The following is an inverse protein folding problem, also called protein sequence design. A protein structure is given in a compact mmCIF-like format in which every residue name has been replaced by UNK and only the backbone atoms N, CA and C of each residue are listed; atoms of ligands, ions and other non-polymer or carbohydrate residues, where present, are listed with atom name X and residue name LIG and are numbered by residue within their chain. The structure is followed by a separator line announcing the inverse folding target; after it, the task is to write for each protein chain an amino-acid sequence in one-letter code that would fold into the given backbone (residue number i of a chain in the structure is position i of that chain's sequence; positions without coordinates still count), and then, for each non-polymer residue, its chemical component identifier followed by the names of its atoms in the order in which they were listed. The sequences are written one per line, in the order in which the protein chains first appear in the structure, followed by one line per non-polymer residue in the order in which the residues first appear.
data_IF_288641364136
#
_entry.id   IF_288641364136
#
_cell.length_a   1.000
_cell.length_b   1.000
_cell.length_c   1.000
_cell.angle_alpha   90.00
_cell.angle_beta   90.00
_cell.angle_gamma   90.00
#
_symmetry.space_group_name_H-M   'P 1'
#
loop_
_entity.id
_entity.type
_entity.pdbx_description
1 polymer ?
#
# COMPACT_ATOMS: atom_id res chain seq x y z
N UNK A 1 3.34 18.40 -21.42
CA UNK A 1 4.13 17.33 -21.80
C UNK A 1 4.17 17.08 -23.42
N UNK A 2 4.90 17.22 -24.49
CA UNK A 2 4.60 17.22 -25.88
C UNK A 2 4.19 15.46 -26.11
N UNK A 3 3.38 15.13 -26.82
CA UNK A 3 2.54 13.90 -27.54
C UNK A 3 3.24 13.58 -28.78
N UNK A 4 3.46 14.60 -29.23
CA UNK A 4 3.89 13.92 -30.90
C UNK A 4 4.04 15.24 -31.33
N UNK A 5 4.05 15.19 -32.84
CA UNK A 5 3.74 16.28 -33.89
C UNK A 5 2.27 16.47 -34.94
N UNK A 6 1.89 17.48 -34.78
CA UNK A 6 0.56 17.51 -35.61
C UNK A 6 1.29 17.42 -37.46
N UNK A 7 0.36 16.10 -38.13
CA UNK A 7 0.26 15.80 -39.32
C UNK A 7 0.53 16.63 -40.68
N UNK A 8 0.06 17.74 -40.44
CA UNK A 8 -0.47 18.81 -41.61
C UNK A 8 0.99 19.86 -41.65
N UNK A 9 1.40 20.07 -40.26
CA UNK A 9 2.36 21.25 -39.92
C UNK A 9 4.08 20.91 -39.22
N UNK A 10 3.66 19.76 -38.72
CA UNK A 10 5.09 19.34 -37.80
C UNK A 10 4.93 20.24 -37.12
N UNK A 11 4.19 20.84 -36.23
CA UNK A 11 4.05 21.97 -34.84
C UNK A 11 4.05 20.01 -33.85
N UNK A 12 4.68 20.83 -32.83
CA UNK A 12 4.33 19.73 -31.63
C UNK A 12 3.24 20.07 -31.22
N UNK A 13 2.84 18.78 -30.86
CA UNK A 13 1.62 19.05 -29.77
C UNK A 13 1.77 18.49 -28.40
N UNK A 14 1.40 19.88 -27.95
CA UNK A 14 1.24 19.87 -26.19
C UNK A 14 0.64 19.85 -25.21
N UNK A 15 0.35 18.68 -24.17
CA UNK A 15 -0.97 19.01 -23.45
C UNK A 15 -0.36 19.09 -22.30
N UNK A 16 -1.25 19.99 -21.14
CA UNK A 16 -0.63 19.86 -20.44
C UNK A 16 -1.73 18.64 -19.42
N UNK A 17 -1.59 17.75 -18.46
CA UNK A 17 -2.24 16.98 -18.03
C UNK A 17 -3.40 17.40 -17.39
N UNK A 18 -2.78 18.68 -15.97
CA UNK A 18 -3.44 19.14 -15.07
C UNK A 18 -4.76 19.93 -15.61
N UNK A 19 -4.36 20.85 -16.62
CA UNK A 19 -5.16 22.02 -16.94
C UNK A 19 -6.53 21.50 -17.67
N UNK A 20 -6.68 20.61 -17.57
CA UNK A 20 -7.78 19.88 -17.89
C UNK A 20 -9.01 19.56 -17.09
N UNK A 21 -10.32 19.79 -17.51
CA UNK A 21 -11.54 20.24 -16.64
C UNK A 21 -12.07 18.45 -16.26
N UNK A 22 -11.91 17.20 -17.25
CA UNK A 22 -13.03 16.16 -16.93
C UNK A 22 -11.54 14.68 -16.23
N UNK A 23 -10.28 15.82 -15.64
CA UNK A 23 -9.38 15.34 -15.42
C UNK A 23 -8.21 14.20 -16.63
N UNK A 24 -7.22 14.18 -15.66
CA UNK A 24 -5.74 13.73 -16.09
C UNK A 24 -5.76 12.34 -16.45
N UNK A 25 -6.65 11.35 -16.55
CA UNK A 25 -6.54 9.83 -16.88
C UNK A 25 -6.14 9.94 -18.22
N UNK A 26 -5.31 8.89 -18.74
CA UNK A 26 -5.53 8.55 -20.04
C UNK A 26 -5.26 6.90 -20.19
N UNK A 27 -5.72 6.54 -21.15
CA UNK A 27 -6.16 5.33 -21.70
C UNK A 27 -5.32 4.92 -23.39
N UNK A 28 -4.84 4.02 -23.37
CA UNK A 28 -3.45 3.79 -24.50
C UNK A 28 -4.19 2.41 -25.18
N UNK A 29 -4.60 2.23 -26.51
CA UNK A 29 -5.42 1.25 -27.15
C UNK A 29 -4.60 1.36 -28.14
N UNK A 30 -3.88 -0.16 -29.18
CA UNK A 30 -3.61 -0.18 -30.09
C UNK A 30 -2.91 -1.91 -30.21
N UNK A 31 -2.84 -1.83 -31.53
CA UNK A 31 -2.49 -3.70 -31.56
C UNK A 31 -0.70 -4.08 -31.04
N UNK A 32 -0.76 -4.95 -31.05
CA UNK A 32 0.80 -5.71 -30.53
C UNK A 32 1.71 -5.33 -31.98
N UNK A 33 2.95 -4.10 -31.56
CA UNK A 33 3.27 -3.79 -32.49
C UNK A 33 3.27 -2.05 -32.76
N UNK A 34 2.39 -1.57 -32.41
CA UNK A 34 1.88 -0.13 -33.09
C UNK A 34 2.58 1.01 -32.16
N UNK A 35 3.20 0.50 -31.34
CA UNK A 35 3.85 1.56 -30.30
C UNK A 35 3.72 1.97 -29.35
N UNK A 36 2.81 1.49 -28.38
CA UNK A 36 1.91 1.81 -27.26
C UNK A 36 3.12 1.92 -26.38
N UNK A 37 4.18 0.95 -25.77
CA UNK A 37 5.11 1.00 -25.33
C UNK A 37 6.02 2.11 -25.24
N UNK A 38 6.55 2.64 -26.19
CA UNK A 38 7.24 3.64 -26.45
C UNK A 38 6.52 5.12 -26.74
N UNK A 39 5.28 5.13 -26.64
CA UNK A 39 4.47 5.95 -26.93
C UNK A 39 4.06 6.87 -25.16
N UNK A 40 4.29 5.24 -24.83
CA UNK A 40 4.10 5.34 -22.99
C UNK A 40 5.11 6.04 -21.93
N UNK A 41 5.94 5.10 -22.49
CA UNK A 41 7.43 5.87 -21.92
C UNK A 41 8.27 7.18 -22.40
N UNK A 42 8.15 7.64 -23.36
CA UNK A 42 8.10 8.87 -23.81
C UNK A 42 7.01 9.80 -23.08
N UNK A 43 5.88 9.51 -23.03
CA UNK A 43 4.76 10.26 -22.01
C UNK A 43 5.28 10.88 -20.76
N UNK A 44 5.78 9.36 -19.68
CA UNK A 44 5.74 9.20 -18.60
C UNK A 44 7.44 10.11 -18.44
N UNK A 45 8.56 9.55 -19.26
CA UNK A 45 9.68 10.24 -19.11
C UNK A 45 9.18 11.53 -19.22
N UNK A 46 8.84 12.54 -20.33
CA UNK A 46 8.65 13.86 -19.97
C UNK A 46 7.39 14.50 -18.88
N UNK A 47 6.92 13.60 -18.48
CA UNK A 47 5.98 13.85 -17.31
C UNK A 47 6.90 14.08 -16.06
N UNK A 48 7.42 13.04 -16.06
CA UNK A 48 8.47 13.30 -14.56
C UNK A 48 9.40 14.51 -15.16
N UNK A 49 10.15 14.61 -16.23
CA UNK A 49 11.46 15.71 -16.22
C UNK A 49 10.72 16.81 -16.38
N UNK A 50 9.34 17.54 -16.87
CA UNK A 50 8.72 18.24 -16.56
C UNK A 50 8.34 18.89 -14.93
N UNK A 51 8.63 18.15 -14.16
CA UNK A 51 8.01 18.62 -12.98
C UNK A 51 8.51 17.84 -11.76
N UNK A 52 9.98 18.53 -10.93
CA UNK A 52 10.59 18.54 -9.85
C UNK A 52 9.56 18.09 -8.86
N UNK A 53 8.70 17.66 -8.69
CA UNK A 53 7.42 17.60 -7.28
C UNK A 53 7.29 16.49 -8.15
N UNK A 54 7.33 15.34 -9.20
CA UNK A 54 6.37 14.75 -9.51
C UNK A 54 6.56 12.99 -9.13
N UNK A 55 6.00 12.67 -8.38
CA UNK A 55 6.16 10.99 -7.86
C UNK A 55 5.34 10.19 -9.61
N UNK A 56 6.31 9.74 -9.49
CA UNK A 56 6.04 8.30 -10.73
C UNK A 56 6.05 6.97 -10.39
N UNK A 57 5.26 6.56 -10.42
CA UNK A 57 5.12 4.90 -10.28
C UNK A 57 4.80 4.20 -11.56
N UNK A 58 5.92 3.00 -11.60
CA UNK A 58 5.52 2.31 -13.00
C UNK A 58 5.46 0.74 -12.47
N UNK A 59 3.73 0.15 -13.05
CA UNK A 59 3.22 -1.04 -12.67
C UNK A 59 3.21 -2.07 -14.18
N UNK A 60 4.34 -3.09 -13.95
CA UNK A 60 4.42 -3.24 -15.39
C UNK A 60 4.99 -5.30 -15.34
N UNK A 61 4.14 -6.08 -15.78
CA UNK A 61 4.24 -7.35 -16.02
C UNK A 61 5.66 -7.76 -16.62
N UNK A 62 5.87 -7.37 -17.57
CA UNK A 62 6.40 -8.12 -19.04
C UNK A 62 8.18 -7.24 -18.71
N UNK A 63 8.55 -6.98 -17.86
CA UNK A 63 9.68 -6.35 -17.68
C UNK A 63 10.30 -5.47 -18.97
N UNK A 64 9.25 -5.28 -19.57
CA UNK A 64 9.52 -3.99 -20.64
C UNK A 64 9.92 -2.68 -20.40
N UNK A 65 10.02 -2.13 -18.85
CA UNK A 65 10.13 -0.64 -18.52
C UNK A 65 11.20 -1.07 -17.21
N UNK A 66 11.84 -2.06 -17.18
CA UNK A 66 13.14 -2.25 -16.72
C UNK A 66 13.92 -1.09 -16.83
N UNK A 67 14.57 -1.05 -17.98
CA UNK A 67 15.54 -0.43 -18.75
C UNK A 67 15.41 1.46 -18.55
N UNK A 68 14.28 1.58 -18.46
CA UNK A 68 13.73 2.78 -18.49
C UNK A 68 13.82 3.05 -16.75
N UNK A 69 13.35 2.56 -15.99
CA UNK A 69 13.18 2.65 -14.65
C UNK A 69 14.70 3.14 -13.75
N UNK A 70 15.81 1.85 -14.66
CA UNK A 70 16.87 1.97 -14.40
C UNK A 70 17.45 3.36 -14.36
N UNK A 71 17.38 3.79 -16.20
CA UNK A 71 17.91 4.87 -16.51
C UNK A 71 17.39 6.30 -15.92
N UNK A 72 16.46 6.53 -15.04
CA UNK A 72 15.63 7.12 -14.42
C UNK A 72 16.25 7.27 -13.00
N UNK A 73 16.81 5.91 -12.69
CA UNK A 73 17.32 6.04 -11.13
C UNK A 73 15.84 5.57 -10.16
N UNK A 74 15.23 4.65 -11.01
CA UNK A 74 13.88 4.16 -10.30
C UNK A 74 14.81 3.09 -9.29
N UNK A 75 13.94 3.27 -8.03
CA UNK A 75 13.59 2.15 -6.73
C UNK A 75 12.85 1.21 -7.09
N UNK A 76 13.63 0.22 -7.53
CA UNK A 76 13.01 -1.10 -7.87
C UNK A 76 12.49 -1.95 -7.06
N UNK A 77 11.57 -2.44 -7.09
CA UNK A 77 10.63 -3.13 -5.87
C UNK A 77 9.93 -4.55 -6.75
N UNK A 78 10.42 -5.49 -6.17
CA UNK A 78 10.01 -6.74 -6.98
C UNK A 78 8.91 -7.29 -6.49
N UNK A 79 8.03 -7.49 -6.77
CA UNK A 79 6.43 -8.05 -5.89
C UNK A 79 6.47 -9.23 -5.62
N UNK A 80 6.26 -9.93 -4.91
CA UNK A 80 6.47 -11.04 -4.18
C UNK A 80 8.07 -11.63 -4.03
N UNK A 81 8.98 -10.75 -3.90
CA UNK A 81 10.27 -10.53 -3.69
C UNK A 81 10.46 -10.94 -1.91
N UNK A 82 11.41 -11.03 -1.87
CA UNK A 82 11.90 -10.69 0.26
C UNK A 82 11.61 -9.65 0.60
N UNK A 83 11.23 -8.42 0.06
CA UNK A 83 11.97 -7.14 0.56
C UNK A 83 10.30 -6.68 1.55
N UNK A 84 11.40 -5.99 2.87
CA UNK A 84 10.19 -6.02 4.20
C UNK A 84 9.39 -4.85 3.54
N UNK A 85 8.04 -4.72 3.78
CA UNK A 85 6.84 -3.69 3.33
C UNK A 85 5.84 -4.23 4.78
N UNK A 86 6.16 -3.03 5.39
CA UNK A 86 5.22 -2.86 6.57
C UNK A 86 3.92 -2.23 6.09
N UNK A 87 2.51 -2.95 6.17
CA UNK A 87 0.81 -2.81 6.02
C UNK A 87 0.69 -1.28 6.88
N UNK A 88 1.11 -1.55 8.35
CA UNK A 88 0.97 -0.58 9.61
C UNK A 88 1.61 0.48 9.15
N UNK A 89 2.43 0.78 8.42
CA UNK A 89 3.72 1.77 8.23
C UNK A 89 2.90 2.82 8.41
N UNK A 90 2.61 3.83 9.39
CA UNK A 90 1.87 5.32 9.35
C UNK A 90 3.44 6.33 9.08
N UNK A 91 3.46 7.63 8.41
CA UNK A 91 3.88 8.55 8.35
C UNK A 91 3.28 9.37 8.19
N UNK A 92 3.53 10.52 9.10
CA UNK A 92 2.90 12.01 9.56
C UNK A 92 2.91 12.41 8.14
N UNK A 93 1.86 13.03 8.22
CA UNK A 93 1.34 14.16 7.10
C UNK A 93 2.36 15.34 7.14
N UNK A 94 2.49 15.56 5.58
CA UNK A 94 2.89 16.71 5.11
C UNK A 94 3.08 18.32 6.26
N UNK A 95 4.03 19.14 6.40
CA UNK A 95 3.33 20.04 7.21
C UNK A 95 2.51 20.97 6.55
N UNK A 96 2.02 21.60 5.13
CA UNK A 96 1.34 21.93 4.28
C UNK A 96 -0.22 21.52 4.79
N UNK A 97 -0.15 20.36 4.46
CA UNK A 97 -1.27 19.24 5.28
C UNK A 97 -1.82 19.34 6.45
N UNK A 98 -1.08 19.50 7.15
CA UNK A 98 -1.08 19.41 8.61
C UNK A 98 -2.42 20.42 9.02
N UNK A 99 -1.69 21.48 8.14
CA UNK A 99 -2.44 22.64 7.73
C UNK A 99 -3.83 22.85 7.70
N UNK A 100 -4.48 21.91 6.66
CA UNK A 100 -5.31 21.09 6.07
C UNK A 100 -6.10 19.99 6.44
N UNK A 101 -5.69 19.68 7.20
CA UNK A 101 -6.60 18.16 7.88
C UNK A 101 -7.25 18.95 8.97
N UNK A 102 -8.34 19.09 8.19
CA UNK A 102 -9.61 19.59 9.06
C UNK A 102 -9.80 19.15 10.77
N UNK A 103 -10.40 19.72 11.39
CA UNK A 103 -9.86 19.25 12.96
C UNK A 103 -10.93 17.33 13.59
N UNK A 104 -11.63 17.43 12.03
CA UNK A 104 -12.44 15.87 12.39
C UNK A 104 -11.57 14.91 11.52
N UNK A 105 -10.65 15.43 10.44
CA UNK A 105 -9.71 14.72 10.19
C UNK A 105 -8.69 13.58 11.12
N UNK A 106 -8.69 12.27 11.53
CA UNK A 106 -8.03 11.71 11.90
C UNK A 106 -7.29 10.51 10.96
N UNK A 107 -5.67 11.22 10.93
CA UNK A 107 -4.78 10.14 9.96
C UNK A 107 -4.50 8.48 10.70
N UNK A 108 -4.84 8.39 11.57
CA UNK A 108 -4.39 6.96 12.25
C UNK A 108 -5.52 6.55 12.09
N UNK A 109 -6.95 6.77 12.77
CA UNK A 109 -8.13 5.97 12.13
C UNK A 109 -8.44 5.51 10.74
N UNK A 110 -8.17 6.37 9.85
CA UNK A 110 -8.20 6.40 8.12
C UNK A 110 -6.52 5.41 7.93
N UNK A 111 -5.61 5.26 8.86
CA UNK A 111 -4.40 4.25 8.89
C UNK A 111 -5.15 2.88 8.96
N UNK A 112 -5.58 2.89 10.19
CA UNK A 112 -6.16 1.75 10.63
C UNK A 112 -7.79 1.26 9.64
N UNK A 113 -8.01 1.64 9.34
CA UNK A 113 -9.08 1.44 8.45
C UNK A 113 -8.65 1.13 6.96
N UNK A 114 -7.35 1.31 6.65
CA UNK A 114 -6.96 1.04 5.29
C UNK A 114 -6.18 -0.37 5.81
N UNK A 115 -5.89 -0.22 6.84
CA UNK A 115 -4.84 -1.95 7.29
C UNK A 115 -6.11 -3.23 7.29
N UNK A 116 -7.22 -2.66 7.88
CA UNK A 116 -8.43 -3.43 8.16
C UNK A 116 -8.94 -4.02 6.92
N UNK A 117 -9.08 -3.24 5.81
CA UNK A 117 -9.25 -3.08 4.39
C UNK A 117 -8.69 -4.31 3.66
N UNK A 118 -7.25 -4.06 3.74
CA UNK A 118 -6.10 -4.98 2.92
C UNK A 118 -6.26 -6.24 3.64
N UNK A 119 -6.31 -6.62 5.04
CA UNK A 119 -6.54 -7.87 5.67
C UNK A 119 -7.60 -8.54 5.44
N UNK A 120 -9.08 -8.00 5.26
CA UNK A 120 -10.33 -8.04 4.77
C UNK A 120 -9.78 -8.95 3.36
N UNK A 121 -9.72 -7.79 2.24
CA UNK A 121 -9.33 -7.92 0.80
C UNK A 121 -8.06 -9.66 0.96
N UNK A 122 -7.03 -9.60 1.61
CA UNK A 122 -6.37 -10.85 2.00
C UNK A 122 -7.06 -12.12 1.95
N UNK A 123 -7.89 -11.94 3.19
CA UNK A 123 -9.07 -12.74 3.68
C UNK A 123 -10.09 -13.46 2.32
N UNK A 124 -10.81 -12.43 1.91
CA UNK A 124 -11.40 -12.68 0.70
C UNK A 124 -11.05 -13.44 -0.39
N UNK A 125 -9.54 -13.31 -1.32
CA UNK A 125 -8.82 -13.71 -2.13
C UNK A 125 -8.73 -15.69 -1.61
N UNK A 126 -8.17 -15.53 -0.38
CA UNK A 126 -8.13 -17.20 0.53
C UNK A 126 -9.58 -17.72 0.12
N UNK A 127 -10.89 -17.19 -0.13
CA UNK A 127 -12.10 -17.37 0.35
C UNK A 127 -12.44 -17.61 1.52
N UNK A 128 -11.96 -16.62 2.48
CA UNK A 128 -12.22 -16.91 4.04
C UNK A 128 -13.07 -15.37 4.62
N UNK A 129 -14.08 -15.57 5.18
CA UNK A 129 -14.95 -14.55 5.43
C UNK A 129 -14.69 -13.91 6.99
N UNK A 130 -14.32 -12.77 7.21
CA UNK A 130 -14.14 -12.54 8.78
C UNK A 130 -15.25 -12.43 9.28
N UNK A 131 -17.06 -12.14 8.94
CA UNK A 131 -17.69 -11.79 9.50
C UNK A 131 -17.65 -11.01 10.94
N UNK A 132 -18.40 -11.41 12.07
CA UNK A 132 -18.13 -10.79 13.67
C UNK A 132 -16.86 -10.54 14.03
N UNK A 133 -15.61 -11.51 13.18
CA UNK A 133 -14.05 -11.30 14.00
C UNK A 133 -13.77 -10.05 13.38
N UNK A 134 -14.29 -9.48 12.48
CA UNK A 134 -13.38 -8.28 12.12
C UNK A 134 -13.38 -7.12 13.28
N UNK A 135 -14.55 -7.15 14.36
CA UNK A 135 -14.22 -6.28 15.08
C UNK A 135 -13.47 -6.59 16.30
N UNK A 136 -13.10 -7.88 16.45
CA UNK A 136 -11.51 -7.96 17.47
C UNK A 136 -10.40 -8.10 16.50
N UNK A 137 -10.47 -8.48 15.31
CA UNK A 137 -9.11 -8.02 14.31
C UNK A 137 -9.11 -6.24 14.60
N UNK A 138 -9.56 -5.20 14.31
CA UNK A 138 -9.49 -4.06 14.64
C UNK A 138 -9.08 -3.65 16.12
N UNK A 139 -9.79 -4.55 16.66
CA UNK A 139 -9.09 -4.31 18.48
C UNK A 139 -7.71 -4.61 18.60
N UNK A 140 -7.41 -5.24 17.92
CA UNK A 140 -6.35 -5.82 18.30
C UNK A 140 -4.87 -4.71 17.36
N UNK A 141 -5.46 -4.74 15.84
CA UNK A 141 -4.66 -3.18 15.30
C UNK A 141 -4.68 -2.23 15.85
N UNK A 142 -5.67 -1.66 16.53
CA UNK A 142 -5.86 -0.61 17.34
C UNK A 142 -4.99 -0.36 18.58
N UNK A 143 -4.68 -1.92 19.35
CA UNK A 143 -4.23 -2.07 20.63
C UNK A 143 -2.71 -1.82 20.14
N UNK A 144 -2.01 -2.52 19.20
CA UNK A 144 -0.68 -2.70 18.40
C UNK A 144 -0.01 -1.42 18.00
N UNK A 145 -0.99 -0.40 17.78
CA UNK A 145 -0.53 1.04 17.62
C UNK A 145 -0.23 1.44 19.18
N UNK A 146 -1.12 1.59 20.04
CA UNK A 146 -1.26 2.37 21.18
C UNK A 146 -0.26 1.33 21.76
N UNK A 147 0.33 0.47 21.98
CA UNK A 147 1.65 -0.88 22.24
C UNK A 147 2.89 -0.21 21.48
N UNK A 148 2.73 0.66 20.63
CA UNK A 148 3.90 1.41 20.09
C UNK A 148 3.60 2.92 20.26
N UNK A 149 2.78 3.15 20.82
CA UNK A 149 2.59 5.13 21.19
C UNK A 149 2.81 5.79 20.86
N UNK A 150 1.85 4.75 19.56
CA UNK A 150 1.04 5.77 18.75
C UNK A 150 -0.04 6.49 18.30
N UNK A 151 -0.26 7.48 19.12
CA UNK A 151 -1.95 7.82 19.01
C UNK A 151 -2.73 9.25 18.03
N UNK A 152 -3.62 9.93 18.67
CA UNK A 152 -4.42 10.62 17.41
C UNK A 152 -3.47 11.78 17.38
N UNK A 153 -2.37 11.86 18.54
CA UNK A 153 -1.67 13.14 17.94
C UNK A 153 -0.52 13.02 16.70
N UNK A 154 -0.58 13.32 15.96
CA UNK A 154 0.65 13.68 14.89
C UNK A 154 1.62 13.11 15.06
N UNK A 155 2.27 14.35 16.11
CA UNK A 155 3.53 14.25 16.62
C UNK A 155 4.55 12.99 17.12
N UNK A 156 3.37 11.49 17.20
CA UNK A 156 3.75 10.62 17.15
C UNK A 156 3.69 9.61 16.62
N UNK A 157 3.60 9.86 14.85
CA UNK A 157 3.27 9.17 13.85
C UNK A 157 4.74 8.90 13.16
N UNK A 158 5.60 9.50 13.98
CA UNK A 158 7.17 9.52 13.80
C UNK A 158 8.02 8.30 14.28
N UNK A 159 6.92 7.62 15.55
CA UNK A 159 7.51 6.59 15.94
C UNK A 159 7.76 4.88 14.89
N UNK A 160 8.49 4.14 15.28
CA UNK A 160 8.27 2.62 14.70
C UNK A 160 6.86 2.56 14.84
N UNK A 161 6.57 2.24 13.53
CA UNK A 161 4.56 1.49 13.61
C UNK A 161 4.85 0.23 13.85
N UNK A 162 4.01 -0.21 14.68
CA UNK A 162 3.46 -1.71 14.48
C UNK A 162 3.57 -2.31 13.47
N UNK A 163 3.94 -3.38 13.27
CA UNK A 163 3.38 -4.83 12.29
C UNK A 163 2.90 -5.87 12.10
N UNK A 164 2.35 -6.74 11.23
CA UNK A 164 1.38 -7.56 11.44
C UNK A 164 1.65 -8.73 12.63
N UNK A 165 3.45 -8.97 12.72
CA UNK A 165 3.63 -9.30 14.08
C UNK A 165 3.45 -8.77 15.49
N UNK A 166 3.53 -7.79 15.55
CA UNK A 166 2.86 -7.04 16.59
C UNK A 166 1.34 -7.81 16.86
N UNK A 167 0.45 -7.42 15.37
CA UNK A 167 -0.63 -7.42 15.93
C UNK A 167 -0.66 -9.07 16.42
N UNK A 168 -0.32 -9.95 15.29
CA UNK A 168 -0.54 -11.46 16.06
C UNK A 168 -0.12 -11.52 17.78
N UNK A 169 0.97 -10.96 18.07
CA UNK A 169 1.35 -11.06 19.70
C UNK A 169 0.26 -10.50 20.46
N UNK A 170 -0.36 -8.90 19.88
CA UNK A 170 -1.64 -9.06 20.65
C UNK A 170 -2.95 -10.12 20.67
N UNK A 171 -3.21 -10.39 19.88
CA UNK A 171 -4.08 -11.75 19.38
C UNK A 171 -3.65 -13.01 20.36
N UNK A 172 -2.40 -13.04 20.33
CA UNK A 172 -1.84 -14.01 21.43
C UNK A 172 -2.22 -13.76 23.15
N UNK A 173 -2.13 -12.62 23.30
CA UNK A 173 -2.58 -12.19 24.51
C UNK A 173 -3.54 -12.05 24.93
N UNK A 174 -4.76 -11.67 24.07
CA UNK A 174 -6.14 -11.83 23.83
C UNK A 174 -6.21 -13.06 24.03
N UNK A 175 -5.89 -14.28 23.55
CA UNK A 175 -5.80 -16.00 24.11
C UNK A 175 -5.13 -16.14 25.47
N UNK A 176 -4.50 -15.65 26.26
CA UNK A 176 -4.18 -15.19 27.17
C UNK A 176 -4.30 -14.90 28.26
N UNK A 177 -5.35 -13.52 27.89
CA UNK A 177 -5.44 -12.87 28.99
C UNK A 177 -6.96 -11.94 28.38
N UNK A 178 -8.21 -12.55 28.09
CA UNK A 178 -8.88 -12.14 27.55
C UNK A 178 -9.85 -11.02 28.21
N UNK A 179 -9.70 -11.45 29.74
CA UNK A 179 -10.53 -10.60 30.61
C UNK A 179 -9.66 -9.07 30.74
N UNK A 180 -8.24 -8.74 30.55
CA UNK A 180 -7.72 -7.94 30.64
C UNK A 180 -8.48 -6.86 29.73
N UNK A 181 -8.95 -7.59 28.04
CA UNK A 181 -9.48 -6.52 27.27
C UNK A 181 -11.07 -6.52 26.91
N UNK A 182 -11.76 -7.16 27.66
CA UNK A 182 -13.28 -6.97 28.14
C UNK A 182 -13.84 -6.06 28.75
N UNK A 183 -14.85 -4.94 28.55
CA UNK A 183 -15.75 -4.21 29.35
C UNK A 183 -16.90 -4.51 30.17
N UNK A 184 -17.13 -6.06 30.31
CA UNK A 184 -18.23 -6.09 30.62
C UNK A 184 -18.54 -7.47 31.13
N UNK A 185 -18.19 -8.82 30.62
CA UNK A 185 -18.81 -10.12 30.50
C UNK A 185 -17.62 -11.11 30.24
N UNK A 186 -17.98 -12.14 31.13
CA UNK A 186 -17.49 -13.93 30.49
C UNK A 186 -17.80 -14.08 29.40
N UNK A 187 -18.72 -13.78 28.88
CA UNK A 187 -19.49 -14.18 27.27
C UNK A 187 -18.36 -13.05 26.35
N UNK A 188 -18.51 -11.91 26.86
CA UNK A 188 -17.08 -11.22 26.06
C UNK A 188 -15.82 -11.58 25.60
N UNK A 189 -15.14 -12.12 26.80
CA UNK A 189 -13.79 -13.01 26.89
C UNK A 189 -13.56 -14.34 26.32
N UNK A 190 -14.84 -14.72 26.24
CA UNK A 190 -15.01 -15.74 25.45
C UNK A 190 -14.67 -16.41 23.52
N UNK A 191 -15.54 -15.28 23.95
CA UNK A 191 -15.99 -14.50 22.14
C UNK A 191 -14.18 -13.91 22.05
N UNK A 192 -13.59 -13.29 22.51
CA UNK A 192 -12.54 -12.70 22.38
C UNK A 192 -11.36 -13.89 22.00
N UNK A 193 -11.70 -14.44 23.05
CA UNK A 193 -10.20 -15.81 22.89
C UNK A 193 -10.75 -16.69 21.69
N UNK A 194 -11.79 -17.14 20.67
CA UNK A 194 -12.27 -18.14 20.04
C UNK A 194 -11.79 -16.91 18.97
N UNK A 195 -12.15 -15.86 18.46
CA UNK A 195 -12.03 -15.27 17.74
C UNK A 195 -10.79 -14.76 17.08
N UNK A 196 -9.72 -14.68 18.33
CA UNK A 196 -8.18 -14.04 18.61
C UNK A 196 -7.89 -15.68 17.97
N UNK A 197 -7.79 -17.12 18.50
CA UNK A 197 -7.27 -18.18 18.52
C UNK A 197 -7.89 -18.04 16.42
N UNK A 198 -8.71 -17.99 15.97
CA UNK A 198 -9.06 -18.40 14.78
C UNK A 198 -8.24 -17.24 13.86
N UNK A 199 -8.09 -15.93 14.30
CA UNK A 199 -7.11 -14.74 13.60
C UNK A 199 -5.91 -14.82 13.66
N UNK A 200 -5.18 -15.98 14.70
CA UNK A 200 -4.01 -16.26 14.14
C UNK A 200 -3.49 -17.30 13.60
N UNK A 201 -4.42 -18.43 13.58
CA UNK A 201 -4.70 -19.43 12.59
C UNK A 201 -4.29 -18.41 11.13
N UNK A 202 -5.34 -17.28 10.66
CA UNK A 202 -5.17 -16.98 9.79
C UNK A 202 -4.19 -16.12 9.01
N UNK A 203 -3.90 -15.35 10.23
CA UNK A 203 -2.26 -14.26 9.99
C UNK A 203 -1.46 -15.13 10.04
N UNK A 204 -1.09 -16.58 10.19
CA UNK A 204 0.33 -17.29 10.21
C UNK A 204 1.06 -17.50 8.94
N UNK A 205 0.32 -16.72 7.54
CA UNK A 205 1.06 -16.72 6.56
C UNK A 205 2.14 -15.31 6.20
N UNK A 206 2.07 -14.49 7.91
CA UNK A 206 2.70 -12.90 8.04
C UNK A 206 3.81 -13.33 8.95
N UNK A 207 3.29 -14.54 9.81
CA UNK A 207 4.59 -14.85 10.83
C UNK A 207 5.93 -15.28 10.40
N UNK A 208 6.83 -15.15 10.85
CA UNK A 208 8.85 -15.53 10.63
C UNK A 208 8.62 -16.47 9.63
N UNK A 209 8.29 -17.84 9.00
CA UNK A 209 7.98 -18.74 8.53
C UNK A 209 7.03 -19.31 7.48
N UNK A 210 5.87 -17.57 7.60
CA UNK A 210 4.74 -17.50 6.53
C UNK A 210 5.27 -17.34 5.35
N UNK A 211 4.55 -17.71 4.24
CA UNK A 211 4.99 -16.99 2.68
C UNK A 211 4.99 -16.05 2.99
N UNK A 212 4.28 -14.76 3.60
CA UNK A 212 4.21 -13.91 3.39
C UNK A 212 4.54 -12.88 4.81
N UNK A 213 6.19 -13.52 5.06
CA UNK A 213 6.92 -13.20 6.00
C UNK A 213 7.35 -11.63 6.44
N UNK A 214 7.72 -11.47 5.20
CA UNK A 214 8.01 -10.01 4.38
C UNK A 214 6.96 -8.54 4.65
N UNK A 215 5.77 -9.33 4.81
CA UNK A 215 4.75 -8.23 5.12
C UNK A 215 4.59 -8.07 6.34
N UNK A 216 5.09 -8.79 7.34
CA UNK A 216 4.64 -9.00 8.96
C UNK A 216 5.84 -8.18 9.29
N UNK A 217 7.17 -7.59 9.13
CA UNK A 217 8.27 -7.18 9.36
C UNK A 217 8.08 -5.25 8.68
N UNK A 218 9.03 -4.41 9.64
CA UNK A 218 9.35 -3.07 9.42
C UNK A 218 9.95 -2.77 7.79
N UNK A 219 9.40 -1.60 7.37
CA UNK A 219 9.57 -1.55 5.79
C UNK A 219 11.23 -1.14 5.70
N UNK A 220 11.92 -1.62 4.74
CA UNK A 220 13.28 -1.90 4.29
C UNK A 220 13.27 -0.47 3.17
N UNK A 221 12.45 -0.08 2.50
CA UNK A 221 12.13 1.42 1.34
C UNK A 221 11.70 2.15 2.46
N UNK A 222 11.69 3.38 1.96
CA UNK A 222 11.62 4.70 2.61
C UNK A 222 10.59 5.09 0.94
N UNK A 223 9.39 4.59 1.31
CA UNK A 223 8.45 5.03 -0.01
C UNK A 223 8.13 6.37 0.10
N UNK A 224 8.21 7.30 1.35
CA UNK A 224 8.17 8.54 0.90
C UNK A 224 9.38 9.37 0.78
N UNK A 225 10.78 9.07 0.65
CA UNK A 225 11.99 9.59 0.12
C UNK A 225 11.87 9.29 -1.59
N UNK A 226 11.52 8.28 -2.12
CA UNK A 226 11.47 7.77 -3.57
C UNK A 226 11.10 8.11 -4.49
N UNK A 227 11.26 9.29 -5.24
CA UNK A 227 10.22 10.21 -6.27
C UNK A 227 9.47 9.50 -7.83
N UNK A 228 10.12 8.17 -7.88
CA UNK A 228 10.13 7.34 -8.97
C UNK A 228 10.45 5.78 -8.39
N UNK A 229 9.31 4.99 -8.42
CA UNK A 229 9.11 3.66 -7.95
C UNK A 229 8.61 2.71 -9.19
N UNK A 230 9.78 1.94 -9.25
CA UNK A 230 9.38 0.80 -10.29
C UNK A 230 8.86 -0.64 -9.43
N UNK A 231 7.42 -1.01 -9.56
CA UNK A 231 7.01 -2.51 -9.02
C UNK A 231 7.23 -3.19 -10.02
N UNK A 232 8.16 -4.38 -9.66
CA UNK A 232 8.76 -5.73 -11.06
C UNK A 232 7.73 -6.29 -10.88
N UNK A 233 7.09 -6.61 -11.53
CA UNK A 233 6.29 -7.98 -11.65
C UNK A 233 6.30 -9.71 -12.25
N UNK A 234 7.21 -9.33 -12.89
CA UNK A 234 7.93 -10.38 -14.11
C UNK A 234 8.78 -11.85 -13.29
N UNK A 235 8.94 -11.43 -12.34
CA UNK A 235 9.75 -12.67 -11.55
C UNK A 235 8.16 -13.55 -10.95
N UNK A 236 7.27 -13.32 -11.04
CA UNK A 236 6.18 -14.33 -10.80
C UNK A 236 5.63 -15.35 -11.95
N UNK A 237 5.89 -16.42 -11.95
CA UNK A 237 5.75 -17.37 -12.99
C UNK A 237 4.33 -17.34 -12.59
N UNK A 238 3.29 -17.33 -13.32
CA UNK A 238 1.76 -17.55 -13.48
C UNK A 238 0.91 -16.06 -13.82
N UNK A 239 -0.14 -16.68 -14.14
CA UNK A 239 -1.28 -15.84 -14.72
C UNK A 239 -1.37 -14.82 -12.98
N UNK A 240 -1.25 -13.19 -13.45
CA UNK A 240 -2.05 -12.54 -12.46
C UNK A 240 -3.23 -13.01 -11.53
N UNK A 241 -3.00 -13.86 -11.14
CA UNK A 241 -4.24 -14.92 -10.22
C UNK A 241 -3.65 -15.22 -9.05
N UNK A 242 -4.30 -14.98 -7.81
CA UNK A 242 -4.82 -15.15 -6.16
C UNK A 242 -3.70 -14.71 -5.54
N UNK A 243 -2.07 -14.95 -6.18
CA UNK A 243 -0.87 -14.73 -4.99
C UNK A 243 -0.76 -13.09 -5.15
N UNK A 244 -0.39 -12.60 -6.15
CA UNK A 244 -0.17 -11.29 -6.25
C UNK A 244 -1.12 -9.69 -6.19
N UNK A 245 -1.96 -10.30 -6.00
CA UNK A 245 -3.42 -9.50 -5.74
C UNK A 245 -3.13 -8.35 -4.46
N UNK A 246 -2.89 -9.12 -3.25
CA UNK A 246 -3.21 -8.36 -1.67
C UNK A 246 -1.73 -7.47 -1.67
N UNK A 247 -0.42 -8.18 -2.17
CA UNK A 247 0.71 -7.37 -2.29
C UNK A 247 0.94 -6.12 -3.19
N UNK A 248 -0.20 -6.28 -4.75
CA UNK A 248 -0.19 -5.12 -5.86
C UNK A 248 -0.96 -4.23 -4.93
N UNK A 249 -2.18 -4.42 -3.92
CA UNK A 249 -3.52 -3.62 -3.61
C UNK A 249 -2.27 -3.11 -2.52
N UNK A 250 -1.55 -3.85 -1.98
CA UNK A 250 -0.92 -2.95 -0.55
C UNK A 250 0.52 -1.67 -1.18
N UNK A 251 0.92 -2.12 -2.27
CA UNK A 251 1.79 -1.38 -2.94
C UNK A 251 1.43 -0.25 -4.39
N UNK A 252 0.15 -0.48 -4.19
CA UNK A 252 -0.61 0.37 -4.99
C UNK A 252 -1.13 1.80 -3.98
N UNK A 253 -1.48 1.30 -2.95
CA UNK A 253 -1.99 1.87 -1.89
C UNK A 253 -0.88 2.89 -1.02
N UNK A 254 0.12 2.28 -0.72
CA UNK A 254 1.51 2.91 -0.07
C UNK A 254 1.87 3.85 -1.26
N UNK A 255 1.95 3.61 -2.51
CA UNK A 255 2.09 4.78 -3.73
C UNK A 255 1.11 5.68 -3.56
N UNK A 256 -0.09 5.69 -3.54
CA UNK A 256 -0.86 6.17 -3.27
C UNK A 256 -1.25 7.31 -1.76
N UNK A 257 -0.83 6.75 -0.77
CA UNK A 257 -0.55 7.78 0.73
C UNK A 257 0.38 8.52 0.62
N UNK A 258 1.58 8.24 -0.65
CA UNK A 258 2.86 9.20 -0.75
C UNK A 258 2.30 9.96 -1.42
N UNK A 259 1.70 9.91 -2.92
CA UNK A 259 0.92 10.75 -3.78
C UNK A 259 -0.36 11.82 -3.26
N UNK A 260 -0.78 11.63 -2.06
CA UNK A 260 -1.51 12.38 -1.04
C UNK A 260 -0.46 13.44 -0.19
N UNK A 261 0.77 13.47 -0.44
CA UNK A 261 1.34 14.39 0.68
C UNK A 261 2.04 15.16 0.24
#
# INVERSE_FOLDING_TARGET
VELGVHRHTDTPVVVDPFARENGYATFTVGDPGSGKSFSAKQRFIRSVAHHEDRIGVILEPLNDWAGVAEALGAQRITVGGTLGINPLEITPPAKQAREQVGADASPLTEKQERVSSFLANFFAQRGVSLGDRRTTLELAIETAYRNAGITEDVTTHNRASPTLRDVIDVLEELVADADAFTLRTDAEAEKLETDATWLIDQLRPFAPDGQFAHLGRQSEVDFAAEDLIYLDLAQQEGPVGGRTTPVMQMLISLVYERAKQ
#
